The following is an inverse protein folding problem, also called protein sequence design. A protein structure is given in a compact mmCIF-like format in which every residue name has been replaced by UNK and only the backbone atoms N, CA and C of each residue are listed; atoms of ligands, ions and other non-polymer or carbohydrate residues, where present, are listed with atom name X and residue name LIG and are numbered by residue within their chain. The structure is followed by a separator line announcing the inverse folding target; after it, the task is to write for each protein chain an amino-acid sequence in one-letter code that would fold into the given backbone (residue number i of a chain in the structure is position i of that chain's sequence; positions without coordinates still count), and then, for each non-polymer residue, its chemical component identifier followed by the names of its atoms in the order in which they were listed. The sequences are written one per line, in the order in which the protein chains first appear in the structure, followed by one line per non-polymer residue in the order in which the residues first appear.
data_IF_978773366079
#
_entry.id   IF_978773366079
#
_cell.length_a   1.000
_cell.length_b   1.000
_cell.length_c   1.000
_cell.angle_alpha   90.00
_cell.angle_beta   90.00
_cell.angle_gamma   90.00
#
_symmetry.space_group_name_H-M   'P 1'
#
loop_
_entity.id
_entity.type
_entity.pdbx_description
1 polymer ?
#
# COMPACT_ATOMS: atom_id res chain seq x y z
N UNK A 1 -5.24 12.80 -15.09
CA UNK A 1 -4.08 13.24 -14.03
C UNK A 1 -3.73 12.14 -13.10
N UNK A 2 -2.19 11.95 -12.81
CA UNK A 2 -1.63 10.54 -12.48
C UNK A 2 -2.17 10.45 -10.95
N UNK A 3 -2.32 9.56 -10.31
CA UNK A 3 -2.33 9.01 -9.01
C UNK A 3 -1.52 9.51 -8.64
N UNK A 4 -1.73 10.34 -7.09
CA UNK A 4 -1.23 10.16 -5.84
C UNK A 4 0.01 9.15 -5.66
N UNK A 5 -0.69 7.59 -5.16
CA UNK A 5 0.10 6.56 -5.36
C UNK A 5 0.64 6.04 -5.91
N UNK A 6 1.41 6.84 -7.42
CA UNK A 6 2.05 7.02 -8.49
C UNK A 6 3.31 7.60 -8.57
N UNK A 7 3.56 8.24 -7.26
CA UNK A 7 4.04 9.35 -7.41
C UNK A 7 5.54 9.56 -6.14
N UNK A 8 5.25 7.98 -5.52
CA UNK A 8 5.91 8.17 -4.24
C UNK A 8 7.32 7.71 -4.65
N UNK A 9 7.99 7.03 -5.69
CA UNK A 9 9.21 6.71 -5.93
C UNK A 9 10.44 7.92 -5.27
N UNK A 10 11.26 7.68 -4.35
CA UNK A 10 12.01 8.62 -4.22
C UNK A 10 11.73 9.43 -2.89
N UNK A 11 10.21 9.21 -2.61
CA UNK A 11 10.29 9.81 -1.51
C UNK A 11 10.79 8.74 -0.04
N UNK A 12 11.38 9.74 0.77
CA UNK A 12 11.36 8.92 2.39
C UNK A 12 10.65 8.84 3.39
N UNK A 13 10.02 8.19 3.93
CA UNK A 13 8.81 7.87 5.15
C UNK A 13 9.39 7.68 6.10
N UNK A 14 8.48 8.69 7.22
CA UNK A 14 8.74 8.99 8.61
C UNK A 14 8.99 7.33 9.39
N UNK A 15 9.00 6.27 8.92
CA UNK A 15 9.29 5.14 9.84
C UNK A 15 10.69 4.85 8.73
N UNK A 16 11.51 5.53 8.18
CA UNK A 16 12.87 4.95 7.75
C UNK A 16 12.99 4.50 6.67
N UNK A 17 12.08 4.09 5.66
CA UNK A 17 11.91 3.30 4.61
C UNK A 17 11.91 4.77 3.66
N UNK A 18 12.64 4.08 2.55
CA UNK A 18 12.62 5.36 0.97
C UNK A 18 12.23 3.92 -0.38
N UNK A 19 11.22 5.05 -0.67
CA UNK A 19 10.35 4.15 -1.51
C UNK A 19 11.28 4.17 -3.49
N UNK A 20 11.53 3.17 -3.82
CA UNK A 20 12.15 3.06 -5.08
C UNK A 20 11.60 2.78 -6.07
N UNK A 21 11.64 2.19 -7.16
CA UNK A 21 10.32 1.96 -8.08
C UNK A 21 9.24 0.93 -8.05
N UNK A 22 8.22 1.51 -8.51
CA UNK A 22 7.07 0.69 -8.72
C UNK A 22 6.94 -0.28 -9.59
N UNK A 23 6.10 -1.23 -8.87
CA UNK A 23 6.14 -3.19 -9.37
C UNK A 23 5.02 -2.97 -10.47
N UNK A 24 5.66 -3.54 -11.68
CA UNK A 24 4.44 -3.55 -12.68
C UNK A 24 3.74 -4.61 -12.67
N UNK A 25 2.32 -4.32 -12.27
CA UNK A 25 1.59 -5.98 -12.09
C UNK A 25 0.06 -5.67 -12.98
N UNK A 26 0.49 -4.87 -14.20
CA UNK A 26 -0.43 -5.20 -15.33
C UNK A 26 -0.76 -6.77 -15.70
N UNK A 27 0.21 -7.75 -15.06
CA UNK A 27 -0.25 -9.27 -15.59
C UNK A 27 -1.01 -9.96 -14.47
N UNK A 28 -1.14 -9.04 -13.70
CA UNK A 28 -1.59 -9.50 -12.03
C UNK A 28 -3.02 -8.91 -11.02
N UNK A 29 -4.04 -9.65 -10.65
CA UNK A 29 -5.22 -9.43 -9.78
C UNK A 29 -4.80 -8.21 -8.93
N UNK A 30 -3.01 -8.30 -7.95
CA UNK A 30 -3.19 -7.82 -7.12
C UNK A 30 -2.96 -6.39 -6.75
N UNK A 31 -2.79 -5.40 -7.94
CA UNK A 31 -2.66 -3.88 -8.39
C UNK A 31 -3.84 -3.06 -8.42
N UNK A 32 -5.19 -3.88 -8.50
CA UNK A 32 -6.07 -3.27 -8.92
C UNK A 32 -6.63 -1.96 -7.99
N UNK A 33 -6.40 -2.11 -6.33
CA UNK A 33 -6.29 -1.13 -5.41
C UNK A 33 -5.74 -0.55 -5.11
N UNK A 34 -4.35 -0.96 -5.69
CA UNK A 34 -2.99 -0.10 -4.85
C UNK A 34 -2.15 0.16 -5.99
N UNK A 35 -0.66 0.49 -5.56
CA UNK A 35 0.27 0.68 -6.46
C UNK A 35 1.21 0.45 -5.51
N UNK A 36 2.10 -0.41 -6.22
CA UNK A 36 3.26 -1.26 -5.31
C UNK A 36 4.52 -1.00 -5.64
N UNK A 37 5.32 -0.68 -4.50
CA UNK A 37 6.80 -0.54 -5.08
C UNK A 37 7.87 -1.34 -3.75
N UNK A 38 8.81 -1.27 -4.47
CA UNK A 38 10.28 -2.01 -3.60
C UNK A 38 10.49 -0.52 -2.67
N UNK A 39 10.90 -1.11 -1.24
CA UNK A 39 11.40 0.11 -0.44
C UNK A 39 12.33 -0.85 0.31
N UNK A 40 13.38 0.40 0.60
CA UNK A 40 14.60 0.14 1.28
C UNK A 40 14.40 0.82 2.71
N UNK A 41 14.63 0.05 3.42
CA UNK A 41 14.99 0.61 4.91
C UNK A 41 16.57 1.18 5.17
N UNK A 42 16.58 2.07 6.31
CA UNK A 42 17.86 2.40 6.27
C UNK A 42 18.80 1.41 7.30
N UNK A 43 18.94 0.55 7.65
CA UNK A 43 19.36 -0.60 8.31
C UNK A 43 19.91 -1.36 6.60
N UNK A 44 19.20 -1.24 5.58
CA UNK A 44 19.57 -2.05 4.97
C UNK A 44 18.79 -3.11 4.35
N UNK A 45 17.53 -3.15 5.62
CA UNK A 45 16.19 -4.10 4.86
C UNK A 45 15.85 -3.35 3.83
N UNK A 46 15.17 -4.79 3.04
CA UNK A 46 14.33 -4.90 1.59
C UNK A 46 12.56 -4.97 2.22
N UNK A 47 12.15 -4.29 1.34
CA UNK A 47 10.64 -5.12 1.70
C UNK A 47 9.38 -4.36 0.76
N UNK A 48 8.24 -4.65 0.38
CA UNK A 48 7.66 -4.38 0.00
C UNK A 48 6.14 -2.87 0.51
N UNK A 49 5.85 -2.28 -0.43
CA UNK A 49 4.58 -1.21 0.02
C UNK A 49 4.06 -1.13 -1.16
N UNK A 50 2.54 -1.36 -0.21
CA UNK A 50 1.10 -1.15 -1.11
C UNK A 50 0.88 0.45 -0.66
N UNK A 51 0.30 1.28 -1.64
CA UNK A 51 -0.22 2.80 -1.43
C UNK A 51 -1.87 2.92 -1.78
N UNK A 52 -2.42 2.78 -1.79
CA UNK A 52 -3.75 3.16 -1.65
C UNK A 52 -4.09 4.99 -2.29
N UNK A 53 -4.57 5.00 -3.57
CA UNK A 53 -4.69 6.64 -3.40
C UNK A 53 -6.76 6.57 -3.58
N UNK A 54 -7.10 7.40 -2.56
CA UNK A 54 -8.26 7.98 -2.66
C UNK A 54 -8.94 8.98 -3.54
N UNK A 55 -8.41 9.74 -4.38
CA UNK A 55 -8.67 11.21 -4.58
C UNK A 55 -9.61 10.39 -5.94
N UNK A 56 -9.39 9.89 -6.50
CA UNK A 56 -10.31 9.06 -7.55
C UNK A 56 -11.74 8.78 -6.77
N UNK A 57 -11.81 8.48 -5.68
CA UNK A 57 -12.97 8.14 -4.95
C UNK A 57 -13.84 8.86 -4.68
N UNK A 58 -12.94 10.09 -3.90
CA UNK A 58 -13.37 11.21 -3.57
C UNK A 58 -14.17 12.23 -4.90
N UNK A 59 -13.82 12.23 -5.83
CA UNK A 59 -14.66 12.74 -7.28
C UNK A 59 -15.18 11.72 -7.82
N UNK A 60 -15.53 10.50 -7.58
CA UNK A 60 -16.75 10.13 -7.96
C UNK A 60 -18.29 10.67 -7.94
N UNK A 61 -19.10 10.05 -8.89
CA UNK A 61 -20.55 10.53 -8.65
C UNK A 61 -20.77 10.36 -6.96
N UNK A 62 -20.57 8.90 -6.64
CA UNK A 62 -21.16 8.40 -5.49
C UNK A 62 -19.82 8.48 -4.24
N UNK A 63 -18.91 9.79 -4.02
CA UNK A 63 -17.95 9.71 -2.93
C UNK A 63 -18.02 8.55 -2.05
N UNK A 64 -19.17 8.49 -1.12
CA UNK A 64 -19.22 7.86 0.46
C UNK A 64 -19.00 6.22 -0.14
N UNK A 65 -19.59 5.97 -1.40
CA UNK A 65 -19.56 4.18 -1.67
C UNK A 65 -18.38 4.04 -2.09
N UNK A 66 -17.60 4.88 -2.89
CA UNK A 66 -16.07 4.85 -3.52
C UNK A 66 -14.86 4.61 -2.53
N UNK A 67 -15.27 5.33 -1.43
CA UNK A 67 -14.06 5.63 -0.21
C UNK A 67 -14.23 4.21 0.40
N UNK A 68 -15.63 4.12 1.15
CA UNK A 68 -16.32 3.12 1.54
C UNK A 68 -15.13 1.99 1.13
N UNK A 69 -15.49 1.50 0.03
CA UNK A 69 -14.89 0.44 -1.12
C UNK A 69 -13.27 0.48 -0.66
N UNK A 70 -12.83 1.31 -1.25
CA UNK A 70 -11.53 1.68 -0.98
C UNK A 70 -10.66 1.41 0.11
N UNK A 71 -11.23 1.99 1.51
CA UNK A 71 -11.53 1.84 2.82
C UNK A 71 -11.54 0.84 3.33
N UNK A 72 -12.67 -0.12 3.04
CA UNK A 72 -12.94 -2.01 3.01
C UNK A 72 -11.37 -2.26 2.75
N UNK A 73 -10.74 -2.04 1.23
CA UNK A 73 -9.92 -3.05 0.50
C UNK A 73 -8.78 -2.84 1.44
N UNK A 74 -8.18 -1.80 2.04
CA UNK A 74 -7.21 -1.53 2.73
C UNK A 74 -7.37 -2.15 4.05
N UNK A 75 -8.53 -1.84 4.91
CA UNK A 75 -8.63 -2.59 5.80
C UNK A 75 -8.65 -4.60 5.48
N UNK A 76 -8.72 -4.89 4.75
CA UNK A 76 -8.61 -6.24 4.23
C UNK A 76 -7.45 -6.20 4.80
N UNK A 77 -6.37 -6.30 3.73
CA UNK A 77 -5.20 -5.91 3.40
C UNK A 77 -4.40 -6.13 5.17
N UNK A 78 -4.38 -5.11 5.75
CA UNK A 78 -3.77 -4.25 7.22
C UNK A 78 -4.37 -5.69 8.21
N UNK A 79 -5.43 -5.84 8.24
CA UNK A 79 -5.85 -7.06 9.25
C UNK A 79 -5.72 -8.77 8.94
N UNK A 80 -5.62 -8.92 7.58
CA UNK A 80 -4.97 -10.25 7.30
C UNK A 80 -3.45 -10.12 7.29
N UNK A 81 -2.60 -9.40 7.22
CA UNK A 81 -1.33 -9.07 8.01
C UNK A 81 -0.84 -9.38 8.93
N UNK A 82 -1.73 -8.71 9.98
CA UNK A 82 -1.55 -7.97 11.58
C UNK A 82 -2.23 -9.91 11.90
N UNK A 83 -3.13 -10.32 11.72
CA UNK A 83 -3.49 -11.96 11.68
C UNK A 83 -2.16 -12.69 11.77
N UNK A 84 -1.71 -12.43 10.70
CA UNK A 84 -0.72 -13.74 9.91
C UNK A 84 0.70 -13.65 11.17
N UNK A 85 0.56 -12.28 11.84
CA UNK A 85 1.70 -11.65 12.48
C UNK A 85 1.53 -12.56 13.76
N UNK A 86 0.32 -12.27 14.25
CA UNK A 86 -0.22 -12.69 15.51
C UNK A 86 -0.34 -14.26 15.73
N UNK A 87 -0.57 -14.99 14.56
CA UNK A 87 -0.48 -16.46 14.84
C UNK A 87 1.07 -17.02 14.38
N UNK A 88 2.16 -16.23 14.02
CA UNK A 88 3.34 -16.58 13.72
C UNK A 88 3.43 -17.32 12.68
N UNK A 89 2.85 -17.07 11.64
CA UNK A 89 2.84 -17.72 10.39
C UNK A 89 4.41 -17.47 9.93
N UNK A 90 5.05 -18.08 9.45
CA UNK A 90 6.41 -17.93 9.10
C UNK A 90 7.07 -17.90 7.69
N UNK A 91 5.68 -18.39 7.06
CA UNK A 91 5.98 -18.64 5.83
C UNK A 91 4.96 -17.88 4.27
N UNK A 92 4.47 -16.71 5.44
CA UNK A 92 3.45 -15.97 4.76
C UNK A 92 4.07 -14.38 4.92
N UNK A 93 3.34 -13.58 3.93
CA UNK A 93 3.94 -12.15 3.90
C UNK A 93 3.62 -11.23 5.41
N UNK A 94 4.34 -10.74 6.36
CA UNK A 94 4.01 -10.29 7.33
C UNK A 94 4.01 -8.05 7.32
N UNK A 95 2.74 -7.87 7.70
CA UNK A 95 3.04 -6.30 7.96
C UNK A 95 3.76 -5.77 8.80
N UNK A 96 4.88 -4.98 8.61
CA UNK A 96 5.98 -4.41 9.06
C UNK A 96 5.28 -3.21 9.85
N UNK A 97 4.89 -2.11 9.11
CA UNK A 97 4.46 -0.89 9.44
C UNK A 97 2.99 -0.50 8.45
N UNK A 98 2.55 0.21 9.27
CA UNK A 98 0.92 0.87 8.24
C UNK A 98 1.28 2.18 8.06
N UNK A 99 0.27 3.67 7.43
CA UNK A 99 0.21 5.17 7.94
C UNK A 99 -0.20 5.59 6.92
N UNK A 100 -0.39 6.68 6.47
CA UNK A 100 -0.53 7.49 5.59
C UNK A 100 0.73 8.67 4.89
N UNK A 101 0.13 9.09 3.78
CA UNK A 101 1.16 10.25 3.50
C UNK A 101 -0.01 11.59 3.17
N UNK A 102 0.55 12.60 3.06
CA UNK A 102 -0.33 13.33 3.11
C UNK A 102 0.44 14.61 2.20
#
# INVERSE_FOLDING_TARGET
MRSAAKQLKGKKLDSGWTVGDPIDLSETTGGYFSVSYYVKHENGTRAFLKAFDYAKALRSADPAVEVKKLADAFLFERMLVEKCKERRMDRVVRGITSGKIV
#
